data_IF_328207787730
#
_entry.id   IF_328207787730
#
_cell.length_a   1.000
_cell.length_b   1.000
_cell.length_c   1.000
_cell.angle_alpha   90.00
_cell.angle_beta   90.00
_cell.angle_gamma   90.00
#
_symmetry.space_group_name_H-M   'P 1'
#
loop_
_entity.id
_entity.type
_entity.pdbx_description
1 polymer ?
#
# COMPACT_ATOMS: atom_id res chain seq x y z
N UNK A 1 -46.87 -6.64 -82.29
CA UNK A 1 -45.82 -6.90 -80.84
C UNK A 1 -45.55 -8.57 -80.96
N UNK A 2 -44.61 -8.69 -80.75
CA UNK A 2 -43.53 -9.95 -80.58
C UNK A 2 -44.10 -10.69 -79.65
N UNK A 3 -45.31 -12.13 -79.92
CA UNK A 3 -45.68 -12.42 -79.45
C UNK A 3 -44.91 -13.08 -78.27
N UNK A 4 -43.56 -13.94 -78.78
CA UNK A 4 -42.42 -14.49 -77.50
C UNK A 4 -42.29 -13.53 -76.48
N UNK A 5 -41.18 -12.38 -76.97
CA UNK A 5 -41.26 -11.26 -75.92
C UNK A 5 -42.26 -11.33 -74.72
N UNK A 6 -43.25 -10.93 -74.90
CA UNK A 6 -44.32 -10.76 -74.04
C UNK A 6 -44.67 -11.61 -73.24
N UNK A 7 -44.35 -13.15 -73.66
CA UNK A 7 -44.69 -13.99 -72.37
C UNK A 7 -43.34 -14.11 -71.88
N UNK A 8 -41.88 -14.03 -72.06
CA UNK A 8 -40.95 -13.93 -71.16
C UNK A 8 -41.06 -12.78 -69.77
N UNK A 9 -41.72 -11.68 -70.54
CA UNK A 9 -41.66 -10.42 -69.74
C UNK A 9 -42.86 -10.44 -68.53
N UNK A 10 -43.72 -11.41 -69.11
CA UNK A 10 -44.45 -11.63 -67.81
C UNK A 10 -44.19 -12.28 -66.78
N UNK A 11 -43.53 -13.61 -67.61
CA UNK A 11 -42.90 -14.45 -66.21
C UNK A 11 -41.72 -13.84 -65.59
N UNK A 12 -40.99 -13.21 -66.08
CA UNK A 12 -40.09 -11.88 -65.23
C UNK A 12 -40.55 -11.14 -64.29
N UNK A 13 -41.82 -10.33 -65.02
CA UNK A 13 -42.53 -9.52 -63.95
C UNK A 13 -43.19 -9.60 -62.74
N UNK A 14 -43.75 -11.47 -63.04
CA UNK A 14 -44.38 -11.98 -61.80
C UNK A 14 -42.78 -12.57 -60.75
N UNK A 15 -41.88 -12.79 -60.84
CA UNK A 15 -40.55 -13.87 -60.21
C UNK A 15 -40.28 -12.64 -59.38
N UNK A 16 -40.68 -10.88 -59.99
CA UNK A 16 -40.06 -10.02 -59.40
C UNK A 16 -40.64 -9.19 -58.91
N UNK A 17 -42.50 -9.31 -58.81
CA UNK A 17 -43.40 -9.43 -57.65
C UNK A 17 -43.50 -10.37 -56.88
N UNK A 18 -43.43 -11.54 -56.64
CA UNK A 18 -43.02 -13.15 -56.00
C UNK A 18 -41.78 -12.53 -55.25
N UNK A 19 -40.55 -12.20 -55.80
CA UNK A 19 -39.84 -11.81 -54.61
C UNK A 19 -39.70 -10.60 -53.76
N UNK A 20 -40.48 -9.23 -54.16
CA UNK A 20 -40.65 -8.45 -53.31
C UNK A 20 -41.48 -8.93 -52.24
N UNK A 21 -42.68 -9.74 -52.58
CA UNK A 21 -43.38 -9.75 -51.93
C UNK A 21 -43.26 -11.31 -50.73
N UNK A 22 -42.04 -12.28 -50.96
CA UNK A 22 -41.36 -12.50 -49.92
C UNK A 22 -40.54 -11.61 -49.25
N UNK A 23 -39.97 -11.25 -49.97
CA UNK A 23 -38.70 -9.94 -48.94
C UNK A 23 -39.87 -9.19 -48.25
N UNK A 24 -40.92 -8.76 -48.51
CA UNK A 24 -42.05 -8.15 -47.53
C UNK A 24 -42.05 -8.79 -46.29
N UNK A 25 -42.57 -10.43 -46.88
CA UNK A 25 -43.03 -11.29 -45.87
C UNK A 25 -42.31 -11.66 -44.60
N UNK A 26 -40.59 -11.86 -45.04
CA UNK A 26 -39.74 -12.10 -44.50
C UNK A 26 -39.38 -10.89 -43.49
N UNK A 27 -39.49 -9.58 -44.19
CA UNK A 27 -39.07 -8.52 -43.39
C UNK A 27 -40.23 -8.05 -42.74
N UNK A 28 -41.60 -8.37 -42.95
CA UNK A 28 -42.23 -8.35 -41.02
C UNK A 28 -42.28 -9.69 -40.33
N UNK A 29 -42.01 -10.61 -40.51
CA UNK A 29 -42.11 -11.55 -39.64
C UNK A 29 -40.78 -11.67 -39.20
N UNK A 30 -39.49 -11.06 -39.90
CA UNK A 30 -38.26 -11.64 -38.99
C UNK A 30 -38.70 -10.32 -37.98
N UNK A 31 -38.52 -10.93 -36.60
CA UNK A 31 -38.24 -9.13 -35.44
C UNK A 31 -36.89 -9.81 -35.91
N UNK A 32 -36.08 -8.78 -36.32
CA UNK A 32 -35.13 -8.28 -36.36
C UNK A 32 -34.63 -7.82 -34.66
N UNK A 33 -34.00 -8.77 -33.87
CA UNK A 33 -33.45 -8.34 -32.53
C UNK A 33 -33.13 -7.32 -32.43
N UNK A 34 -33.56 -5.85 -32.75
CA UNK A 34 -32.94 -4.89 -32.59
C UNK A 34 -33.88 -3.81 -31.88
N UNK A 35 -33.97 -4.15 -30.41
CA UNK A 35 -34.68 -3.52 -29.45
C UNK A 35 -33.60 -3.47 -28.07
N UNK A 36 -31.84 -3.35 -28.74
CA UNK A 36 -31.37 -2.69 -27.43
C UNK A 36 -31.45 -1.05 -27.19
N UNK A 37 -31.85 -0.52 -26.60
CA UNK A 37 -32.02 0.59 -26.80
C UNK A 37 -30.20 1.49 -27.15
N UNK A 38 -30.55 2.20 -28.23
CA UNK A 38 -29.46 3.03 -28.85
C UNK A 38 -28.74 3.26 -27.29
N UNK A 39 -27.55 2.86 -27.15
CA UNK A 39 -26.96 3.70 -26.12
C UNK A 39 -26.83 2.78 -24.68
N UNK A 40 -27.78 1.92 -24.53
CA UNK A 40 -27.64 1.05 -23.27
C UNK A 40 -26.91 0.13 -22.78
N UNK A 41 -26.26 -0.24 -23.68
CA UNK A 41 -24.62 -1.08 -23.66
C UNK A 41 -23.52 -0.11 -22.86
N UNK A 42 -23.41 0.89 -23.49
CA UNK A 42 -22.37 2.22 -23.24
C UNK A 42 -22.64 2.68 -22.17
N UNK A 43 -23.94 2.58 -21.87
CA UNK A 43 -24.46 3.40 -20.18
C UNK A 43 -24.47 2.29 -19.31
N UNK A 44 -24.76 1.42 -19.49
CA UNK A 44 -24.32 0.15 -18.48
C UNK A 44 -22.76 0.17 -18.50
N UNK A 45 -22.06 -0.23 -19.20
CA UNK A 45 -20.70 -0.22 -19.34
C UNK A 45 -19.69 0.71 -18.44
N UNK A 46 -20.59 2.27 -18.75
CA UNK A 46 -19.87 3.63 -17.86
C UNK A 46 -20.06 3.42 -16.69
N UNK A 47 -21.34 2.95 -16.66
CA UNK A 47 -22.19 3.59 -14.78
C UNK A 47 -22.13 2.33 -14.51
N UNK A 48 -22.78 0.86 -14.80
CA UNK A 48 -22.58 -0.23 -13.66
C UNK A 48 -21.42 -1.14 -13.35
N UNK A 49 -20.34 -0.57 -14.75
CA UNK A 49 -19.21 -1.27 -14.34
C UNK A 49 -18.25 -0.74 -14.18
N UNK A 50 -17.43 0.43 -15.02
CA UNK A 50 -16.04 0.93 -14.94
C UNK A 50 -16.31 1.63 -14.13
N UNK A 51 -17.61 2.44 -14.14
CA UNK A 51 -17.40 3.60 -12.84
C UNK A 51 -16.89 3.01 -11.64
N UNK A 52 -18.03 1.99 -10.94
CA UNK A 52 -18.16 0.77 -10.15
C UNK A 52 -16.84 0.43 -9.68
N UNK A 53 -15.54 -0.31 -10.88
CA UNK A 53 -14.64 -0.36 -10.65
C UNK A 53 -13.73 0.34 -10.37
N UNK A 54 -13.52 1.57 -10.76
CA UNK A 54 -12.68 2.79 -10.69
C UNK A 54 -13.06 3.48 -8.81
N UNK A 55 -14.25 3.03 -8.75
CA UNK A 55 -14.58 3.11 -7.73
C UNK A 55 -13.80 2.52 -6.27
N UNK A 56 -13.97 1.20 -6.40
CA UNK A 56 -13.82 -0.23 -6.13
C UNK A 56 -12.05 -0.07 -5.75
N UNK A 57 -11.62 0.42 -6.54
CA UNK A 57 -9.95 0.43 -6.89
C UNK A 57 -9.29 1.55 -6.20
N UNK A 58 -10.67 2.62 -6.46
CA UNK A 58 -10.23 3.83 -5.33
C UNK A 58 -9.85 3.66 -3.90
N UNK A 59 -11.23 2.64 -3.31
CA UNK A 59 -11.27 2.36 -2.27
C UNK A 59 -10.28 1.59 -1.67
N UNK A 60 -9.80 0.31 -2.69
CA UNK A 60 -8.40 -0.07 -2.23
C UNK A 60 -7.26 0.53 -2.14
N UNK A 61 -7.47 1.43 -2.52
CA UNK A 61 -5.64 2.84 -2.83
C UNK A 61 -6.35 3.23 -1.98
N UNK A 62 -6.88 3.58 -1.16
CA UNK A 62 -7.20 4.48 -0.93
C UNK A 62 -6.69 3.75 1.10
N UNK A 63 -7.53 2.80 1.20
CA UNK A 63 -7.33 1.80 2.60
C UNK A 63 -6.23 1.59 2.50
N UNK A 64 -5.20 1.10 1.44
CA UNK A 64 -3.94 0.38 1.34
C UNK A 64 -2.90 1.54 2.08
N UNK A 65 -3.06 2.73 1.87
CA UNK A 65 -2.59 4.05 1.43
C UNK A 65 -2.36 4.62 2.98
N UNK A 66 -3.59 4.09 3.79
CA UNK A 66 -3.84 4.67 5.31
C UNK A 66 -3.56 3.49 6.10
N UNK A 67 -3.56 2.10 5.65
CA UNK A 67 -3.05 0.76 6.50
C UNK A 67 -1.83 1.40 6.20
N UNK A 68 -0.63 1.38 5.29
CA UNK A 68 0.78 1.32 5.52
C UNK A 68 1.13 2.42 5.86
N UNK A 69 0.89 4.00 6.19
CA UNK A 69 1.05 5.48 6.92
C UNK A 69 0.52 4.76 8.13
N UNK A 70 -0.23 3.76 8.54
CA UNK A 70 -0.23 3.36 9.94
C UNK A 70 0.48 2.82 10.26
N UNK A 71 0.92 1.57 9.81
CA UNK A 71 2.17 0.95 9.97
C UNK A 71 3.35 1.87 9.92
N UNK A 72 3.74 2.64 9.26
CA UNK A 72 4.48 3.38 9.02
C UNK A 72 4.67 4.02 10.77
N UNK A 73 3.99 4.62 10.91
CA UNK A 73 3.47 5.09 12.38
C UNK A 73 4.06 4.39 13.64
N UNK A 74 3.74 3.23 13.56
CA UNK A 74 3.63 1.98 14.42
C UNK A 74 4.92 1.50 14.68
N UNK A 75 5.49 1.21 13.69
CA UNK A 75 6.86 0.56 13.99
C UNK A 75 7.30 1.89 13.97
N UNK A 76 7.61 2.60 13.67
CA UNK A 76 8.57 4.06 14.16
C UNK A 76 8.69 4.21 15.53
N UNK A 77 7.30 4.25 16.12
CA UNK A 77 7.14 4.05 17.67
C UNK A 77 7.29 3.42 18.40
N UNK A 78 7.87 1.94 17.63
CA UNK A 78 8.53 0.43 18.33
C UNK A 78 10.01 0.31 17.84
N UNK A 79 11.10 1.33 17.29
CA UNK A 79 11.98 1.24 16.95
C UNK A 79 11.79 0.22 16.10
N UNK A 80 10.63 0.27 14.99
CA UNK A 80 10.73 -1.12 14.06
C UNK A 80 10.80 -2.12 13.75
N UNK A 81 10.29 -3.03 15.33
CA UNK A 81 9.94 -4.01 15.95
C UNK A 81 8.34 -3.90 16.05
N UNK A 82 7.79 -5.23 15.95
CA UNK A 82 6.54 -5.81 16.10
C UNK A 82 6.48 -6.30 17.61
N UNK A 83 7.78 -7.09 18.10
CA UNK A 83 6.91 -6.77 19.80
C UNK A 83 8.30 -6.78 20.26
N UNK A 84 9.16 -7.47 21.24
CA UNK A 84 10.21 -7.02 22.19
C UNK A 84 11.44 -7.33 21.47
N UNK A 85 12.28 -6.25 21.37
CA UNK A 85 13.59 -6.73 20.98
C UNK A 85 14.20 -7.74 21.58
N UNK A 86 15.03 -8.37 20.77
CA UNK A 86 16.52 -9.18 21.60
C UNK A 86 16.87 -8.63 22.43
N UNK A 87 16.55 -7.50 22.56
CA UNK A 87 17.99 -6.88 23.79
C UNK A 87 17.06 -6.75 24.30
N UNK A 88 15.67 -6.60 24.73
CA UNK A 88 14.50 -6.01 25.62
C UNK A 88 14.37 -5.09 25.38
N UNK A 89 13.95 -4.26 26.26
CA UNK A 89 13.12 -3.07 26.22
C UNK A 89 13.63 -2.49 27.57
N UNK A 90 13.72 -0.87 27.44
CA UNK A 90 13.75 0.14 28.61
C UNK A 90 12.72 1.35 28.64
N UNK A 91 11.64 1.48 29.40
CA UNK A 91 11.04 2.15 30.25
C UNK A 91 9.90 1.99 28.55
N UNK A 92 9.56 1.09 28.12
CA UNK A 92 8.56 0.42 27.67
C UNK A 92 9.00 0.56 25.78
N UNK A 93 10.46 0.91 25.74
CA UNK A 93 10.76 1.13 24.61
C UNK A 93 11.99 0.42 24.30
N UNK A 94 11.83 -0.38 23.02
CA UNK A 94 12.78 -1.46 22.28
C UNK A 94 13.89 -1.05 22.11
N UNK A 95 14.96 -2.10 22.41
CA UNK A 95 16.41 -1.35 22.72
C UNK A 95 17.14 -2.01 21.39
N UNK A 96 17.78 -1.20 20.76
CA UNK A 96 18.69 -1.46 19.48
C UNK A 96 19.83 -2.48 19.83
N UNK A 97 20.45 -2.18 20.59
CA UNK A 97 22.16 -2.68 21.81
C UNK A 97 21.69 -3.19 22.77
N UNK A 98 22.97 -4.40 23.02
CA UNK A 98 22.97 -4.35 24.37
C UNK A 98 24.65 -4.36 24.47
N UNK A 99 25.30 -4.47 25.63
CA UNK A 99 26.87 -4.15 25.34
C UNK A 99 27.68 -4.28 23.66
N UNK A 100 27.37 -5.87 23.50
CA UNK A 100 28.16 -6.93 22.94
C UNK A 100 27.13 -7.18 21.53
N UNK A 101 26.13 -6.85 21.42
CA UNK A 101 25.19 -7.32 20.61
C UNK A 101 24.56 -6.29 20.16
N UNK A 102 23.97 -6.02 18.47
CA UNK A 102 22.93 -5.26 17.86
C UNK A 102 21.93 -5.85 18.04
N UNK A 103 20.62 -5.42 18.04
CA UNK A 103 18.88 -5.97 17.72
C UNK A 103 18.72 -4.65 16.90
N UNK A 104 18.87 -5.17 15.84
CA UNK A 104 18.26 -4.45 15.07
C UNK A 104 16.63 -4.98 14.32
N UNK A 105 15.70 -4.38 13.76
CA UNK A 105 14.78 -5.04 13.33
C UNK A 105 14.85 -5.55 12.05
N UNK A 106 14.09 -6.53 11.59
CA UNK A 106 13.77 -6.36 10.24
C UNK A 106 12.53 -5.65 9.31
N UNK A 107 12.81 -4.57 9.44
CA UNK A 107 11.97 -3.48 9.31
C UNK A 107 10.87 -3.95 7.84
N UNK A 108 11.15 -4.34 6.72
CA UNK A 108 10.46 -5.21 5.86
C UNK A 108 9.74 -6.11 6.35
N UNK A 109 10.34 -7.21 6.81
CA UNK A 109 9.15 -8.48 7.38
C UNK A 109 8.29 -7.99 7.77
N UNK A 110 8.63 -6.65 8.97
CA UNK A 110 7.86 -6.70 10.17
C UNK A 110 6.49 -6.12 9.51
N UNK A 111 6.91 -5.15 8.64
CA UNK A 111 5.74 -4.16 7.69
C UNK A 111 4.67 -4.86 7.25
N UNK A 112 5.68 -5.95 6.28
CA UNK A 112 4.69 -6.91 5.70
C UNK A 112 3.66 -7.57 6.72
N UNK A 113 4.08 -7.97 7.68
CA UNK A 113 3.37 -8.76 8.47
C UNK A 113 2.18 -7.68 9.22
N UNK A 114 2.50 -6.58 9.50
CA UNK A 114 1.54 -5.63 10.60
C UNK A 114 0.93 -5.11 9.57
N UNK A 115 0.97 -5.13 8.11
CA UNK A 115 0.30 -4.70 7.44
C UNK A 115 -1.38 -5.57 6.80
N UNK A 116 -1.05 -6.77 6.93
CA UNK A 116 -1.93 -7.58 6.23
C UNK A 116 -3.08 -7.65 7.62
N UNK A 117 -1.98 -7.47 9.09
CA UNK A 117 -2.67 -7.51 10.61
C UNK A 117 -3.50 -6.46 10.09
N UNK A 118 -3.34 -4.90 9.85
CA UNK A 118 -4.21 -4.34 10.09
C UNK A 118 -5.32 -3.55 8.43
N UNK A 119 -4.76 -3.95 7.76
CA UNK A 119 -5.48 -4.23 5.93
C UNK A 119 -7.16 -5.00 6.15
N UNK A 120 -8.04 -3.40 6.27
CA UNK A 120 -9.19 -3.84 6.21
C UNK A 120 -9.10 -5.33 4.45
N UNK A 121 -9.49 -6.23 4.98
CA UNK A 121 -9.67 -7.15 3.82
C UNK A 121 -11.52 -7.49 3.89
N UNK A 122 -12.40 -7.17 3.98
CA UNK A 122 -13.78 -7.59 4.20
C UNK A 122 -13.97 -8.48 3.54
N UNK A 123 -13.63 -9.09 2.43
CA UNK A 123 -13.74 -10.33 1.28
C UNK A 123 -13.01 -11.64 1.41
N UNK A 124 -12.10 -11.30 2.65
CA UNK A 124 -11.13 -12.52 3.08
C UNK A 124 -10.45 -12.99 1.68
N UNK A 125 -10.50 -12.42 0.82
CA UNK A 125 -9.30 -12.34 -0.57
C UNK A 125 -7.92 -13.05 0.05
N UNK A 126 -7.38 -13.61 -0.38
CA UNK A 126 -5.91 -13.78 -0.81
C UNK A 126 -4.84 -13.22 -1.52
N UNK A 127 -4.36 -11.88 -1.12
CA UNK A 127 -3.83 -10.47 -1.87
C UNK A 127 -2.56 -11.78 -1.43
N UNK A 128 -1.51 -11.55 -2.94
CA UNK A 128 -0.25 -11.96 -2.48
C UNK A 128 0.71 -11.25 -1.66
N UNK A 129 1.94 -11.98 -1.09
CA UNK A 129 3.01 -10.81 -0.14
C UNK A 129 2.97 -9.80 -0.60
N UNK A 130 2.89 -8.94 0.66
CA UNK A 130 3.60 -7.54 0.18
C UNK A 130 4.79 -7.18 -0.09
N UNK A 131 4.85 -6.29 -1.97
CA UNK A 131 5.90 -6.37 -2.13
C UNK A 131 6.14 -4.32 -1.55
N UNK A 132 7.52 -4.42 -1.55
CA UNK A 132 7.74 -2.86 -1.08
C UNK A 132 8.92 -2.39 -2.19
N UNK A 133 9.20 -1.06 -2.85
CA UNK A 133 9.72 -0.69 -3.79
C UNK A 133 10.19 0.81 -3.38
N UNK A 134 11.35 1.12 -2.65
CA UNK A 134 11.46 2.42 -2.65
C UNK A 134 9.98 3.00 -1.73
N UNK A 135 9.39 4.00 -1.65
CA UNK A 135 8.53 4.51 -1.33
C UNK A 135 7.26 3.74 -1.33
N UNK A 136 6.99 2.77 -2.32
CA UNK A 136 5.90 2.54 -2.42
C UNK A 136 5.63 0.99 -2.07
N UNK A 137 4.70 0.44 -1.43
CA UNK A 137 3.30 -0.97 -1.56
C UNK A 137 2.84 -1.07 -2.31
N UNK A 138 2.85 -2.38 -2.70
CA UNK A 138 2.20 -3.27 -3.71
C UNK A 138 1.77 -4.76 -3.33
N UNK A 139 0.42 -5.07 -3.72
CA UNK A 139 -0.02 -6.29 -3.78
C UNK A 139 -1.04 -6.78 -4.58
N UNK A 140 -1.23 -7.84 -5.11
CA UNK A 140 -2.04 -8.68 -6.28
C UNK A 140 -3.07 -9.20 -5.73
N UNK A 141 -4.46 -8.71 -5.45
CA UNK A 141 -5.25 -9.67 -4.82
C UNK A 141 -6.74 -10.32 -5.83
N UNK A 142 -5.94 -10.21 -7.31
CA UNK A 142 -6.09 -11.09 -8.54
C UNK A 142 -7.48 -10.26 -9.45
N UNK A 143 -8.15 -11.38 -10.21
CA UNK A 143 -9.29 -10.61 -10.88
C UNK A 143 -10.85 -10.47 -9.73
N UNK A 144 -11.57 -9.62 -9.91
CA UNK A 144 -12.54 -9.55 -9.55
C UNK A 144 -13.71 -9.07 -10.72
N UNK A 145 -14.89 -9.51 -10.33
CA UNK A 145 -16.12 -9.65 -11.63
C UNK A 145 -17.35 -9.05 -10.76
N UNK A 146 -17.60 -8.47 -11.73
CA UNK A 146 -18.92 -7.10 -11.68
C UNK A 146 -19.89 -8.78 -12.31
N UNK A 147 -20.76 -8.01 -11.75
CA UNK A 147 -22.09 -9.03 -12.19
C UNK A 147 -23.09 -7.59 -13.20
N UNK A 148 -23.81 -8.36 -13.93
CA UNK A 148 -25.03 -7.08 -14.09
C UNK A 148 -26.30 -8.15 -14.25
N UNK A 149 -27.41 -7.94 -14.24
CA UNK A 149 -28.89 -8.54 -14.43
C UNK A 149 -28.95 -8.14 -15.52
N UNK A 150 -28.47 -7.43 -16.26
CA UNK A 150 -28.89 -7.13 -17.62
C UNK A 150 -28.62 -8.03 -18.85
N UNK A 151 -29.23 -8.40 -19.75
CA UNK A 151 -29.13 -9.02 -21.22
C UNK A 151 -28.05 -8.97 -21.71
N UNK A 152 -27.33 -7.90 -21.77
CA UNK A 152 -26.81 -7.57 -23.01
C UNK A 152 -24.93 -7.40 -22.07
N UNK A 153 -24.64 -6.67 -21.54
CA UNK A 153 -23.53 -7.12 -20.56
C UNK A 153 -23.49 -7.60 -19.27
N UNK A 154 -23.25 -9.30 -18.88
CA UNK A 154 -23.82 -9.99 -18.09
C UNK A 154 -23.16 -10.02 -16.85
N UNK A 155 -21.05 -9.44 -17.09
CA UNK A 155 -20.47 -9.44 -16.16
C UNK A 155 -18.85 -8.51 -16.62
N UNK A 156 -18.00 -7.80 -15.82
CA UNK A 156 -17.23 -7.46 -15.97
C UNK A 156 -16.02 -7.82 -15.46
N UNK A 157 -14.79 -8.07 -15.85
CA UNK A 157 -13.44 -8.77 -14.76
C UNK A 157 -12.68 -7.39 -14.56
N UNK A 158 -12.10 -7.18 -13.73
CA UNK A 158 -11.13 -6.36 -13.83
C UNK A 158 -10.09 -6.95 -12.54
N UNK A 159 -8.63 -6.23 -12.88
CA UNK A 159 -7.42 -6.84 -11.58
C UNK A 159 -7.43 -5.80 -10.64
N UNK A 160 -7.99 -6.33 -9.35
CA UNK A 160 -7.79 -5.75 -7.98
C UNK A 160 -6.87 -5.94 -7.25
N UNK A 161 -5.95 -5.52 -7.87
CA UNK A 161 -4.27 -4.90 -7.21
C UNK A 161 -4.10 -3.42 -6.85
N UNK A 162 -3.62 -3.48 -5.83
CA UNK A 162 -3.19 -1.79 -5.56
C UNK A 162 -1.45 -1.98 -5.44
N UNK A 163 -1.48 -0.69 -6.05
CA UNK A 163 0.32 -0.05 -5.68
C UNK A 163 -0.04 1.39 -5.21
N UNK A 164 0.54 1.56 -4.14
CA UNK A 164 0.33 3.15 -3.89
C UNK A 164 1.42 3.56 -3.37
N UNK A 165 1.79 4.70 -3.18
CA UNK A 165 2.93 5.43 -2.92
C UNK A 165 2.65 5.83 -0.98
N UNK A 166 3.39 6.08 -0.48
CA UNK A 166 3.18 5.86 1.24
C UNK A 166 4.26 7.61 1.27
N UNK A 167 4.93 8.24 0.21
CA UNK A 167 6.08 9.23 0.54
C UNK A 167 7.12 8.82 1.35
N UNK A 168 7.11 7.75 1.66
CA UNK A 168 8.22 7.14 2.99
C UNK A 168 9.21 6.25 2.84
N UNK A 169 9.99 6.51 2.84
CA UNK A 169 11.13 5.42 2.45
C UNK A 169 11.25 4.38 4.08
N UNK A 170 11.40 3.16 3.79
CA UNK A 170 11.79 2.22 5.05
C UNK A 170 13.65 2.08 5.20
N UNK A 171 14.14 2.68 4.07
CA UNK A 171 15.68 2.77 3.75
C UNK A 171 15.87 3.57 5.09
N UNK A 172 15.32 5.11 5.40
CA UNK A 172 15.46 5.37 6.70
C UNK A 172 16.09 4.63 8.22
N UNK A 173 15.56 3.35 8.18
CA UNK A 173 15.95 2.48 9.59
C UNK A 173 17.65 2.38 9.40
N UNK A 174 18.20 2.49 7.75
CA UNK A 174 19.44 2.03 7.76
C UNK A 174 20.70 3.29 8.10
N UNK A 175 19.87 4.17 7.37
CA UNK A 175 20.12 5.75 8.61
C UNK A 175 20.57 5.92 9.67
N UNK A 176 19.49 5.27 10.70
CA UNK A 176 19.08 5.57 12.02
C UNK A 176 19.93 4.78 12.42
N UNK A 177 20.14 3.33 11.93
CA UNK A 177 21.18 2.31 12.55
C UNK A 177 22.45 2.89 12.50
N UNK A 178 23.06 3.27 11.60
CA UNK A 178 23.84 3.81 11.35
C UNK A 178 24.63 4.90 12.31
N UNK A 179 23.63 5.70 12.38
CA UNK A 179 23.73 6.89 13.27
C UNK A 179 24.09 6.31 14.51
N UNK A 180 23.11 5.59 15.36
CA UNK A 180 22.99 4.92 16.32
C UNK A 180 24.20 4.37 16.77
N UNK A 181 24.62 3.81 16.09
CA UNK A 181 26.13 2.76 15.81
C UNK A 181 27.01 4.38 16.30
N UNK A 182 27.31 5.10 15.29
CA UNK A 182 28.26 6.20 15.52
C UNK A 182 28.27 6.44 17.03
N UNK A 183 26.74 6.80 17.30
CA UNK A 183 27.01 7.36 18.85
C UNK A 183 27.79 6.62 20.05
N UNK A 184 26.54 5.29 19.89
CA UNK A 184 27.45 4.01 20.94
C UNK A 184 29.08 3.64 20.53
N UNK A 185 29.49 3.60 19.99
CA UNK A 185 30.88 3.89 19.45
C UNK A 185 31.47 4.51 20.14
N UNK A 186 31.20 5.92 19.33
CA UNK A 186 32.16 6.97 20.11
C UNK A 186 32.16 7.04 22.09
N UNK A 187 30.40 6.94 22.26
CA UNK A 187 30.17 7.35 23.93
C UNK A 187 30.26 6.39 24.96
N UNK A 188 30.22 4.98 24.30
CA UNK A 188 30.56 4.21 25.51
C UNK A 188 31.47 3.68 26.07
N UNK A 189 32.84 4.20 25.57
CA UNK A 189 34.37 4.20 25.98
C UNK A 189 34.29 5.41 27.50
N UNK A 190 33.72 6.10 27.74
CA UNK A 190 33.19 7.05 28.75
C UNK A 190 32.88 6.29 30.33
N UNK A 191 34.12 6.40 30.77
CA UNK A 191 33.61 5.91 32.65
C UNK A 191 32.47 6.20 33.37
N UNK A 192 32.69 7.68 33.36
CA UNK A 192 31.32 8.42 34.42
C UNK A 192 29.98 8.29 33.30
N UNK A 193 28.40 8.31 34.27
CA UNK A 193 27.31 8.88 33.52
C UNK A 193 27.67 10.13 32.42
N UNK A 194 28.55 11.28 33.00
CA UNK A 194 28.19 12.59 33.03
C UNK A 194 29.08 12.84 31.80
N UNK A 195 29.94 11.79 31.40
CA UNK A 195 30.88 12.01 30.30
C UNK A 195 30.32 11.46 29.37
N UNK A 196 29.53 10.03 29.19
CA UNK A 196 28.72 9.82 28.06
C UNK A 196 27.67 10.95 28.09
N UNK A 197 27.19 11.87 28.55
CA UNK A 197 26.27 13.00 28.41
C UNK A 197 26.55 14.02 28.26
N UNK A 198 28.11 14.30 27.99
CA UNK A 198 28.71 15.67 27.31
C UNK A 198 29.38 14.78 26.03
N UNK A 199 29.61 13.69 25.61
CA UNK A 199 29.73 12.81 24.71
C UNK A 199 29.11 13.24 23.77
N UNK A 200 27.45 12.60 24.12
CA UNK A 200 26.02 12.33 23.49
C UNK A 200 26.02 13.88 23.21
N UNK A 201 25.96 15.08 23.87
CA UNK A 201 25.81 16.89 23.62
C UNK A 201 26.78 16.82 21.89
N UNK A 202 27.87 16.34 21.81
CA UNK A 202 28.80 16.54 20.98
C UNK A 202 28.63 15.52 18.94
N UNK A 203 28.35 14.54 19.57
CA UNK A 203 28.40 13.43 18.32
C UNK A 203 26.66 13.06 18.30
N UNK A 204 25.73 13.54 18.88
CA UNK A 204 24.21 13.48 18.38
C UNK A 204 23.31 14.13 17.82
N UNK A 205 23.25 13.86 16.74
CA UNK A 205 22.45 14.72 15.21
C UNK A 205 21.34 15.44 15.96
N UNK A 206 20.84 16.52 15.11
CA UNK A 206 20.07 17.37 15.73
C UNK A 206 18.64 16.92 16.23
N UNK A 207 18.07 15.64 15.07
CA UNK A 207 16.64 15.48 14.53
C UNK A 207 16.72 14.29 15.76
N UNK A 208 17.96 13.97 16.98
CA UNK A 208 18.06 13.01 17.85
C UNK A 208 17.51 13.55 19.16
N UNK A 209 16.52 13.25 19.68
CA UNK A 209 16.07 13.93 21.35
C UNK A 209 15.98 12.95 22.07
N UNK A 210 16.33 13.27 23.42
CA UNK A 210 15.69 11.87 24.70
C UNK A 210 14.69 12.36 24.77
N UNK A 211 14.62 11.22 24.95
CA UNK A 211 13.24 10.52 25.71
C UNK A 211 11.96 11.20 25.16
N UNK A 212 11.92 12.41 24.39
CA UNK A 212 11.08 12.59 23.82
C UNK A 212 11.38 13.63 22.90
N UNK A 213 9.99 13.91 21.65
CA UNK A 213 10.48 14.63 20.76
C UNK A 213 10.58 16.11 20.89
N UNK A 214 9.76 16.93 22.40
CA UNK A 214 9.03 17.61 22.36
C UNK A 214 9.96 18.56 23.01
N UNK A 215 10.39 17.82 24.23
CA UNK A 215 10.88 17.88 25.58
C UNK A 215 12.76 17.17 25.90
N UNK A 216 13.60 17.71 25.86
CA UNK A 216 15.31 17.57 26.35
C UNK A 216 14.79 17.01 27.84
N UNK A 217 14.38 15.60 28.19
CA UNK A 217 14.47 14.86 29.84
C UNK A 217 15.80 14.25 29.17
N UNK A 218 17.03 14.62 29.56
CA UNK A 218 18.35 13.86 29.70
C UNK A 218 18.27 12.69 31.09
N UNK A 219 18.33 11.26 30.34
CA UNK A 219 18.04 10.12 31.33
C UNK A 219 19.37 10.55 32.05
N UNK A 220 19.25 10.28 33.84
CA UNK A 220 20.59 10.71 34.27
C UNK A 220 20.41 9.32 35.67
N UNK A 221 20.06 8.30 35.32
CA UNK A 221 19.71 7.58 36.44
C UNK A 221 21.23 5.87 35.80
N UNK A 222 20.88 5.74 34.38
CA UNK A 222 21.10 4.62 33.81
C UNK A 222 22.14 4.86 32.38
N UNK A 223 22.79 3.90 31.79
CA UNK A 223 23.77 4.09 30.32
C UNK A 223 22.55 3.52 29.79
N UNK A 224 21.60 3.15 29.60
CA UNK A 224 20.54 2.83 28.81
C UNK A 224 19.73 3.83 28.60
N UNK A 225 19.73 4.74 27.42
CA UNK A 225 19.09 5.91 27.09
C UNK A 225 17.82 5.70 26.25
N UNK A 226 16.97 5.93 26.23
CA UNK A 226 15.82 6.30 25.60
C UNK A 226 15.54 7.78 24.35
N UNK A 227 15.70 7.23 23.21
CA UNK A 227 15.49 8.40 22.23
C UNK A 227 14.02 8.79 21.34
N UNK A 228 13.41 9.70 21.14
CA UNK A 228 13.12 10.31 20.00
C UNK A 228 13.39 10.78 18.91
N UNK A 229 13.11 10.45 17.70
CA UNK A 229 14.26 10.59 16.86
C UNK A 229 12.77 11.11 15.61
N UNK A 230 13.23 12.44 15.03
CA UNK A 230 12.57 13.02 13.75
C UNK A 230 12.79 12.27 12.47
N UNK A 231 12.40 11.87 11.53
CA UNK A 231 12.56 11.69 10.17
C UNK A 231 13.96 12.25 10.06
N UNK A 232 14.56 11.96 9.50
CA UNK A 232 15.76 12.74 9.01
C UNK A 232 15.51 13.22 7.62
N UNK A 233 14.51 12.90 6.76
CA UNK A 233 14.02 13.28 5.66
C UNK A 233 12.87 14.48 5.96
N UNK A 234 12.29 14.55 7.05
CA UNK A 234 11.07 14.93 7.56
C UNK A 234 9.97 14.55 6.73
N UNK A 235 9.82 13.72 6.90
CA UNK A 235 9.05 12.90 6.19
C UNK A 235 7.17 13.17 7.23
N UNK A 236 6.35 13.76 6.59
CA UNK A 236 4.93 14.37 7.06
C UNK A 236 4.49 13.20 6.70
N UNK A 237 3.31 12.35 7.62
CA UNK A 237 2.53 11.42 7.31
C UNK A 237 0.96 12.25 8.49
N UNK A 238 -0.12 12.66 7.86
CA UNK A 238 -1.26 13.06 8.12
C UNK A 238 -0.44 14.17 8.83
N UNK A 239 0.50 14.96 7.96
CA UNK A 239 0.89 16.56 8.77
C UNK A 239 1.20 16.07 9.83
N UNK A 240 2.35 14.92 10.46
CA UNK A 240 2.82 14.76 11.44
C UNK A 240 4.00 14.33 11.12
N UNK A 241 5.56 14.77 11.59
CA UNK A 241 6.54 14.19 11.32
C UNK A 241 6.87 12.66 11.77
N UNK A 242 7.12 11.56 11.38
CA UNK A 242 7.36 10.60 11.81
C UNK A 242 8.83 10.58 12.86
N UNK A 243 7.74 9.85 14.20
CA UNK A 243 8.87 9.65 15.06
C UNK A 243 9.01 8.47 15.43
N UNK A 244 10.69 8.20 15.52
CA UNK A 244 11.02 6.60 15.82
C UNK A 244 11.37 6.67 17.32
N UNK A 245 11.07 5.91 18.03
CA UNK A 245 11.36 5.91 19.69
C UNK A 245 12.49 4.37 19.77
N UNK A 246 13.32 4.40 20.33
CA UNK A 246 14.43 3.48 20.39
C UNK A 246 15.58 3.80 21.74
N UNK A 247 15.95 2.54 22.02
CA UNK A 247 16.65 2.63 23.33
C UNK A 247 17.95 2.06 23.04
N UNK A 248 19.54 2.96 23.60
CA UNK A 248 20.74 2.83 23.62
C UNK A 248 20.96 2.66 24.74
N UNK A 249 21.91 1.61 24.75
CA UNK A 249 22.83 1.00 25.74
C UNK A 249 24.63 1.81 25.16
N UNK A 250 24.95 2.11 26.52
CA UNK A 250 26.49 3.11 26.45
C UNK A 250 26.87 2.12 27.42
N UNK A 251 26.94 1.24 28.07
CA UNK A 251 27.44 0.60 29.03
C UNK A 251 28.60 -0.14 28.67
N UNK A 252 29.68 0.47 29.11
CA UNK A 252 31.36 0.16 28.15
C UNK A 252 31.74 -1.34 28.43
N UNK A 253 32.52 -1.93 28.18
CA UNK A 253 33.55 -2.79 28.72
C UNK A 253 34.34 -2.44 29.72
N UNK A 254 33.81 -2.68 31.21
CA UNK A 254 34.28 -2.58 31.99
C UNK A 254 34.48 -3.98 32.30
N UNK A 255 36.04 -4.00 32.50
CA UNK A 255 36.05 -5.56 32.96
C UNK A 255 35.10 -6.23 34.48
N UNK A 256 34.75 -7.68 33.76
CA UNK A 256 34.30 -7.99 35.23
C UNK A 256 34.97 -7.69 37.05
N UNK A 257 34.65 -6.91 37.18
CA UNK A 257 34.87 -7.14 38.93
C UNK A 257 35.81 -8.24 39.48
#
# INVERSE_FOLDING_TARGET
>A
MNKKGAVVLHWILFGIIAAIGLFLYYSNTSDLPVQAPLGSWQLEMINSFLYKSELDLLDLDLSARETGWKVVSELAGRGGFLEQSSCGMEKGVNRWNIVDKWCLPDEKENLKTLFFQLFPNPEGRGFSPLAIAGQRIMSSGGMKTLKSTDHYLRQYTYDYSFNVNLHYSFDEYAQLAAEARKMVDTCRGEEALEAVAECLKLVKPEHWHYTSCDVPVVPQETRIWPFCVKSPNNVEIEGKVVEYNLALDFTGYSDPV
#
